data_IF_320227814382
#
_entry.id   IF_320227814382
#
_cell.length_a   1.000
_cell.length_b   1.000
_cell.length_c   1.000
_cell.angle_alpha   90.00
_cell.angle_beta   90.00
_cell.angle_gamma   90.00
#
_symmetry.space_group_name_H-M   'P 1'
#
loop_
_entity.id
_entity.type
_entity.pdbx_description
1 polymer ?
#
# COMPACT_ATOMS: atom_id res chain seq x y z
N UNK A 1 -36.35 15.31 -8.08
CA UNK A 1 -35.78 16.83 -7.86
C UNK A 1 -34.69 17.18 -8.45
N UNK A 2 -34.60 17.90 -9.31
CA UNK A 2 -33.25 17.98 -10.54
C UNK A 2 -32.19 18.53 -9.77
N UNK A 3 -30.86 18.54 -10.32
CA UNK A 3 -29.87 18.61 -10.18
C UNK A 3 -29.31 19.79 -10.10
N UNK A 4 -30.46 21.15 -10.49
CA UNK A 4 -29.65 22.39 -10.91
C UNK A 4 -30.10 23.52 -9.29
N UNK A 5 -30.58 22.58 -8.27
CA UNK A 5 -31.02 23.77 -7.13
C UNK A 5 -29.69 23.57 -5.90
N UNK A 6 -28.73 22.57 -6.45
CA UNK A 6 -27.56 22.58 -4.87
C UNK A 6 -26.30 23.83 -5.13
N UNK A 7 -26.23 24.24 -6.19
CA UNK A 7 -25.25 25.07 -6.79
C UNK A 7 -25.52 26.90 -6.44
N UNK A 8 -26.63 26.80 -6.15
CA UNK A 8 -26.74 28.31 -5.82
C UNK A 8 -25.93 28.45 -4.10
N UNK A 9 -25.70 27.84 -3.70
CA UNK A 9 -25.95 28.46 -1.74
C UNK A 9 -24.54 28.53 -1.02
N UNK A 10 -23.28 27.86 -2.27
CA UNK A 10 -21.87 27.99 -1.80
C UNK A 10 -20.97 29.89 -2.40
N UNK A 11 -22.17 30.85 -2.49
CA UNK A 11 -21.61 31.79 -2.79
C UNK A 11 -21.30 32.97 -1.85
N UNK A 12 -21.26 32.66 -0.45
CA UNK A 12 -21.65 33.63 0.89
C UNK A 12 -21.02 32.94 1.90
N UNK A 13 -19.15 33.01 1.53
CA UNK A 13 -18.72 32.85 2.60
C UNK A 13 -16.70 33.56 2.04
N UNK A 14 -16.75 35.29 2.10
CA UNK A 14 -15.19 35.06 1.14
C UNK A 14 -14.29 34.74 2.03
N UNK A 15 -13.73 33.70 1.95
CA UNK A 15 -12.64 32.53 2.71
C UNK A 15 -11.57 32.41 1.29
N UNK A 16 -10.88 33.58 1.05
CA UNK A 16 -9.21 33.06 0.33
C UNK A 16 -9.01 32.00 0.53
N UNK A 17 -8.65 31.20 0.19
CA UNK A 17 -7.80 30.02 0.37
C UNK A 17 -6.10 30.16 -0.30
N UNK A 18 -5.76 30.60 0.49
CA UNK A 18 -4.45 30.59 0.04
C UNK A 18 -3.67 28.77 -0.01
N UNK A 19 -3.06 28.84 -1.40
CA UNK A 19 -2.77 27.72 -1.24
C UNK A 19 -1.58 27.37 -0.89
N UNK A 20 -1.04 26.57 -0.07
CA UNK A 20 0.60 26.05 -0.12
C UNK A 20 1.50 25.32 -0.99
N UNK A 21 2.33 25.92 -1.23
CA UNK A 21 3.73 25.71 -1.96
C UNK A 21 3.20 24.04 -2.00
N UNK A 22 2.93 23.15 -3.06
CA UNK A 22 3.50 22.21 -3.76
C UNK A 22 4.86 22.20 -3.75
N UNK A 23 6.15 20.84 -3.01
CA UNK A 23 7.10 20.52 -3.53
C UNK A 23 6.96 19.95 -4.64
N UNK A 24 7.75 19.93 -6.00
CA UNK A 24 7.86 19.13 -7.09
C UNK A 24 8.11 18.00 -6.84
N UNK A 25 7.00 17.26 -7.53
CA UNK A 25 7.04 15.53 -7.38
C UNK A 25 5.86 14.91 -7.45
N UNK A 26 4.66 15.79 -7.03
CA UNK A 26 3.32 15.08 -7.03
C UNK A 26 2.46 15.86 -7.68
N UNK A 27 1.72 14.79 -8.95
CA UNK A 27 0.25 15.52 -9.47
C UNK A 27 -0.67 15.21 -8.40
N UNK A 28 -1.25 17.15 -7.82
CA UNK A 28 -2.64 17.18 -7.52
C UNK A 28 -3.50 16.17 -8.40
N UNK A 29 -4.37 15.16 -7.50
CA UNK A 29 -5.79 14.25 -8.08
C UNK A 29 -7.04 15.39 -8.35
N UNK A 30 -7.46 16.23 -8.80
CA UNK A 30 -8.59 16.51 -9.23
C UNK A 30 -9.81 16.04 -8.57
N UNK A 31 -10.57 16.66 -7.72
CA UNK A 31 -12.05 16.01 -7.72
C UNK A 31 -12.87 16.11 -9.14
N UNK A 32 -13.37 14.64 -9.79
CA UNK A 32 -14.18 14.30 -10.46
C UNK A 32 -13.96 14.03 -11.53
N UNK A 33 -12.98 13.12 -11.87
CA UNK A 33 -13.16 12.08 -12.84
C UNK A 33 -13.60 10.39 -12.15
N UNK A 34 -14.91 9.99 -12.47
CA UNK A 34 -15.20 9.01 -12.20
C UNK A 34 -14.96 7.62 -12.79
N UNK A 35 -13.65 7.85 -13.84
CA UNK A 35 -13.21 7.03 -14.96
C UNK A 35 -11.73 6.70 -14.95
N UNK A 36 -10.64 6.88 -13.68
CA UNK A 36 -9.55 6.49 -13.85
C UNK A 36 -9.81 5.30 -13.13
N UNK A 37 -9.72 4.12 -14.32
CA UNK A 37 -8.99 3.09 -14.47
C UNK A 37 -7.67 2.59 -14.81
N UNK A 38 -6.96 2.25 -13.77
CA UNK A 38 -6.85 1.39 -12.41
C UNK A 38 -7.12 2.71 -11.10
N UNK A 39 -7.97 2.31 -10.51
CA UNK A 39 -7.65 3.29 -9.14
C UNK A 39 -6.26 3.47 -8.41
N UNK A 40 -6.00 4.99 -8.53
CA UNK A 40 -4.97 4.98 -7.48
C UNK A 40 -5.00 5.58 -6.53
N UNK A 41 -4.38 5.18 -4.95
CA UNK A 41 -4.53 5.10 -3.80
C UNK A 41 -3.58 5.40 -2.92
N UNK A 42 -3.57 6.54 -2.21
CA UNK A 42 -2.43 6.58 -1.26
C UNK A 42 -2.55 7.11 0.08
N UNK A 43 -4.19 6.56 0.45
CA UNK A 43 -4.80 6.44 1.59
C UNK A 43 -6.03 6.09 1.80
N UNK A 44 -7.16 5.31 2.80
CA UNK A 44 -7.92 5.12 2.88
C UNK A 44 -9.30 6.11 2.88
N UNK A 45 -10.16 5.29 3.75
CA UNK A 45 -11.65 5.94 4.27
C UNK A 45 -10.75 6.71 5.42
N UNK A 46 -10.92 8.33 5.86
CA UNK A 46 -10.64 9.16 6.99
C UNK A 46 -11.18 8.61 7.74
N UNK A 47 -12.15 7.98 8.32
CA UNK A 47 -12.98 7.61 9.56
C UNK A 47 -13.20 6.49 10.01
N UNK A 48 -13.48 6.22 11.03
CA UNK A 48 -13.23 4.97 11.81
C UNK A 48 -11.40 5.46 12.00
N UNK A 49 -10.98 5.18 13.38
CA UNK A 49 -9.43 4.84 13.38
C UNK A 49 -8.69 3.65 13.26
N UNK A 50 -8.35 4.05 11.75
CA UNK A 50 -8.14 2.72 10.70
C UNK A 50 -7.14 3.45 9.91
N UNK A 51 -6.01 2.14 9.95
CA UNK A 51 -4.68 2.46 9.43
C UNK A 51 -4.72 1.10 8.48
N UNK A 52 -3.62 1.07 7.06
CA UNK A 52 -3.89 -0.09 6.83
C UNK A 52 -1.97 -0.50 7.15
N UNK A 53 -1.46 -1.13 7.44
CA UNK A 53 -0.23 -2.24 7.53
C UNK A 53 -0.01 -2.24 6.50
N UNK A 54 0.92 -2.27 5.65
CA UNK A 54 1.59 -2.93 4.77
C UNK A 54 3.41 -3.15 4.64
N UNK A 55 3.42 -3.72 4.02
CA UNK A 55 4.75 -4.76 3.91
C UNK A 55 5.63 -4.69 2.39
N UNK A 56 6.23 -4.23 1.84
CA UNK A 56 6.75 -3.80 0.75
C UNK A 56 8.23 -4.85 0.56
N UNK A 57 8.58 -5.68 -0.20
CA UNK A 57 9.99 -6.50 -1.10
C UNK A 57 9.83 -7.92 -0.10
N UNK A 58 9.10 -8.48 0.03
CA UNK A 58 8.89 -9.63 0.68
C UNK A 58 8.52 -11.18 -0.11
N UNK A 59 8.32 -11.95 0.05
CA UNK A 59 9.09 -12.71 1.31
C UNK A 59 10.29 -12.95 1.50
N UNK A 60 10.60 -12.33 2.71
CA UNK A 60 12.39 -12.93 3.33
C UNK A 60 12.42 -13.67 4.19
N UNK A 61 12.67 -15.04 3.55
CA UNK A 61 12.98 -15.65 5.37
C UNK A 61 13.96 -15.25 6.47
N UNK A 62 13.60 -15.56 7.39
CA UNK A 62 14.09 -14.99 8.65
C UNK A 62 13.19 -13.64 9.40
N UNK A 63 13.02 -12.85 8.50
CA UNK A 63 12.52 -11.05 8.55
C UNK A 63 11.46 -11.44 8.60
N UNK A 64 10.65 -11.76 7.45
CA UNK A 64 8.75 -11.78 7.22
C UNK A 64 8.15 -12.88 8.31
N UNK A 65 9.13 -13.64 8.92
CA UNK A 65 8.93 -14.83 9.64
C UNK A 65 8.30 -14.01 11.20
N UNK A 66 9.17 -13.53 11.40
CA UNK A 66 9.38 -12.20 12.63
C UNK A 66 8.18 -11.38 12.74
N UNK A 67 7.91 -10.55 11.27
CA UNK A 67 6.91 -9.83 11.43
C UNK A 67 5.47 -10.22 11.24
N UNK A 68 5.28 -11.81 11.10
CA UNK A 68 4.04 -12.67 10.64
C UNK A 68 4.07 -13.02 12.19
N UNK A 69 5.40 -13.65 12.94
CA UNK A 69 4.99 -13.74 14.54
C UNK A 69 4.27 -12.31 15.35
N UNK A 70 4.64 -11.36 15.46
CA UNK A 70 4.40 -10.23 15.56
C UNK A 70 2.82 -9.84 15.51
N UNK A 71 2.52 -9.68 14.21
CA UNK A 71 1.04 -9.95 13.50
C UNK A 71 0.16 -10.36 14.50
N UNK A 72 0.81 -11.89 14.37
CA UNK A 72 -0.14 -12.89 15.10
C UNK A 72 -0.44 -12.99 17.04
N UNK A 73 0.49 -12.51 17.60
CA UNK A 73 0.43 -12.16 18.95
C UNK A 73 -0.21 -11.02 18.53
N UNK A 74 -0.43 -10.04 18.15
CA UNK A 74 -1.43 -9.43 18.69
C UNK A 74 -2.62 -9.25 17.11
N UNK A 75 -3.14 -10.33 16.90
CA UNK A 75 -4.60 -10.80 16.49
C UNK A 75 -4.63 -9.49 14.93
N UNK A 76 -3.33 -8.63 14.70
CA UNK A 76 -3.42 -7.88 13.60
C UNK A 76 -3.44 -8.72 12.17
N UNK A 77 -4.09 -7.82 11.25
CA UNK A 77 -3.54 -8.27 9.61
C UNK A 77 -2.90 -7.22 9.08
N UNK A 78 -1.98 -7.73 8.40
CA UNK A 78 -1.26 -6.51 7.31
C UNK A 78 -1.39 -7.03 5.97
N UNK A 79 -1.10 -6.27 4.63
CA UNK A 79 -1.34 -6.60 3.69
C UNK A 79 0.65 -6.66 3.08
N UNK A 80 0.88 -7.77 2.16
CA UNK A 80 2.24 -8.12 1.97
C UNK A 80 2.74 -7.68 0.44
N UNK A 81 3.03 -6.90 -0.11
CA UNK A 81 3.09 -6.62 -1.43
C UNK A 81 4.75 -7.16 -1.83
N UNK A 82 4.52 -8.21 -2.51
CA UNK A 82 5.52 -9.71 -2.81
C UNK A 82 6.30 -9.37 -4.20
N UNK A 83 7.67 -9.45 -4.37
CA UNK A 83 8.33 -9.27 -4.92
C UNK A 83 8.22 -11.13 -5.95
N UNK A 84 7.42 -10.75 -7.07
CA UNK A 84 7.21 -12.53 -7.61
C UNK A 84 8.78 -13.78 -7.57
N UNK A 85 9.91 -12.76 -7.91
CA UNK A 85 10.92 -13.83 -7.63
C UNK A 85 11.33 -14.45 -6.27
N UNK A 86 10.88 -13.40 -5.44
CA UNK A 86 11.06 -14.02 -3.96
C UNK A 86 10.20 -14.91 -3.24
N UNK A 87 8.75 -15.00 -4.30
CA UNK A 87 7.56 -15.91 -4.02
C UNK A 87 8.31 -17.02 -4.38
N UNK A 88 8.76 -17.00 -5.36
CA UNK A 88 8.97 -18.26 -6.51
C UNK A 88 10.09 -19.05 -5.66
N UNK A 89 11.07 -18.25 -4.89
CA UNK A 89 12.28 -18.72 -3.95
C UNK A 89 11.65 -19.38 -3.11
N UNK A 90 10.81 -18.95 -2.61
CA UNK A 90 10.07 -18.89 -0.92
C UNK A 90 8.61 -18.84 -0.78
N UNK A 91 7.97 -20.09 -1.71
CA UNK A 91 6.52 -20.45 -2.05
C UNK A 91 5.64 -20.54 -1.15
N UNK A 92 6.30 -21.84 0.36
CA UNK A 92 5.60 -21.82 1.39
C UNK A 92 5.39 -20.65 2.45
N UNK A 93 6.54 -19.74 2.37
CA UNK A 93 6.36 -18.40 3.21
C UNK A 93 5.52 -17.53 2.20
N UNK A 94 5.04 -17.34 1.54
CA UNK A 94 3.96 -16.37 0.70
C UNK A 94 2.73 -17.12 1.12
N UNK A 95 2.36 -18.62 1.11
CA UNK A 95 1.36 -19.25 1.59
C UNK A 95 0.94 -19.13 2.92
N UNK A 96 1.97 -19.12 4.13
CA UNK A 96 1.90 -18.90 5.02
C UNK A 96 1.41 -17.16 5.24
N UNK A 97 1.70 -16.57 4.26
CA UNK A 97 1.16 -15.06 5.04
C UNK A 97 -0.84 -15.18 4.43
N UNK A 98 -0.82 -15.98 3.61
CA UNK A 98 -2.19 -15.84 3.12
C UNK A 98 -3.02 -16.63 4.31
N UNK A 99 -2.46 -18.36 4.56
CA UNK A 99 -2.77 -18.96 5.94
C UNK A 99 -3.25 -18.05 7.19
N UNK A 100 -2.20 -17.73 7.25
CA UNK A 100 -2.28 -16.30 8.88
C UNK A 100 -3.09 -15.14 8.41
N UNK A 101 -4.48 -15.05 7.36
CA UNK A 101 -5.02 -13.88 7.15
C UNK A 101 -4.85 -12.78 6.70
N UNK A 102 -3.41 -12.94 6.04
CA UNK A 102 -3.07 -11.60 5.59
C UNK A 102 -3.18 -11.28 4.36
N UNK A 103 -3.79 -10.26 3.50
CA UNK A 103 -3.95 -9.96 2.11
C UNK A 103 -2.07 -10.11 1.40
N UNK A 104 -2.37 -10.52 0.57
CA UNK A 104 -0.72 -10.37 -0.49
C UNK A 104 -1.52 -9.44 -2.17
N UNK A 105 -0.17 -8.63 -2.11
CA UNK A 105 -0.14 -7.75 -3.34
C UNK A 105 0.90 -7.90 -4.32
N UNK A 106 0.89 -7.58 -5.65
CA UNK A 106 1.76 -7.41 -6.56
C UNK A 106 2.57 -6.15 -6.19
N UNK A 107 3.79 -6.53 -6.24
CA UNK A 107 5.08 -5.40 -6.60
C UNK A 107 6.25 -6.14 -7.21
N UNK A 108 5.56 -6.28 -8.24
CA UNK A 108 7.00 -6.66 -9.69
C UNK A 108 7.19 -7.77 -9.36
N UNK A 109 8.37 -8.18 -10.58
CA UNK A 109 9.17 -9.95 -10.29
C UNK A 109 10.49 -9.39 -9.93
N UNK A 110 11.04 -8.86 -10.32
CA UNK A 110 12.72 -8.03 -9.60
C UNK A 110 12.72 -6.59 -9.25
N UNK A 111 11.56 -5.80 -8.99
CA UNK A 111 11.78 -4.62 -8.09
C UNK A 111 12.31 -3.70 -9.16
N UNK A 112 12.05 -3.84 -10.84
CA UNK A 112 12.47 -2.45 -11.28
C UNK A 112 11.63 -1.10 -11.18
N UNK A 113 12.78 -0.09 -11.47
CA UNK A 113 11.83 1.19 -11.75
C UNK A 113 11.22 1.38 -13.50
N UNK A 114 9.58 0.80 -12.84
CA UNK A 114 8.75 0.52 -14.02
C UNK A 114 8.74 2.44 -14.73
N UNK A 115 8.88 3.22 -14.70
CA UNK A 115 8.91 4.47 -15.22
C UNK A 115 9.97 4.46 -15.91
N UNK A 116 10.91 4.11 -16.40
CA UNK A 116 11.80 3.98 -17.33
C UNK A 116 11.80 2.77 -18.22
N UNK A 117 11.03 1.98 -17.97
CA UNK A 117 10.41 0.63 -18.66
C UNK A 117 9.47 1.01 -20.15
N UNK A 118 9.41 0.08 -21.18
CA UNK A 118 8.47 -0.30 -21.66
C UNK A 118 7.48 -0.69 -21.72
N UNK A 119 6.18 -0.41 -22.27
CA UNK A 119 5.04 -0.96 -21.65
C UNK A 119 4.74 -2.58 -21.36
N UNK A 120 5.01 -3.15 -22.52
CA UNK A 120 5.16 -3.99 -22.54
C UNK A 120 5.79 -5.04 -21.50
N UNK A 121 7.30 -4.65 -21.21
CA UNK A 121 8.02 -4.75 -20.12
C UNK A 121 7.80 -4.59 -18.71
N UNK A 122 7.11 -3.61 -18.39
CA UNK A 122 6.08 -3.05 -17.47
C UNK A 122 5.01 -4.50 -17.35
N UNK A 123 4.18 -5.00 -18.30
CA UNK A 123 3.38 -6.38 -18.48
C UNK A 123 3.87 -6.99 -18.18
N UNK A 124 4.89 -7.36 -18.53
CA UNK A 124 5.63 -8.73 -18.21
C UNK A 124 5.56 -8.56 -16.95
N UNK A 125 6.31 -7.57 -16.08
CA UNK A 125 6.91 -7.84 -14.54
C UNK A 125 5.64 -8.05 -13.71
N UNK A 126 4.14 -7.51 -14.26
CA UNK A 126 3.08 -7.53 -13.30
C UNK A 126 2.48 -9.19 -13.54
N UNK A 127 2.49 -9.58 -14.98
CA UNK A 127 2.11 -10.64 -15.29
C UNK A 127 2.80 -12.22 -14.44
N UNK A 128 4.09 -11.93 -15.09
CA UNK A 128 5.14 -12.99 -13.65
C UNK A 128 4.79 -13.01 -12.28
N UNK A 129 4.41 -12.02 -11.85
CA UNK A 129 3.77 -12.02 -10.47
C UNK A 129 2.74 -12.20 -10.16
N UNK A 130 1.58 -11.47 -10.66
CA UNK A 130 0.34 -12.63 -11.12
C UNK A 130 0.65 -14.14 -10.78
N UNK A 131 1.08 -14.55 -11.44
CA UNK A 131 1.41 -16.01 -11.59
C UNK A 131 2.25 -16.76 -10.38
N UNK A 132 3.12 -16.28 -9.89
CA UNK A 132 3.88 -16.40 -8.86
C UNK A 132 2.80 -16.27 -8.20
N UNK A 133 2.57 -15.74 -7.19
CA UNK A 133 1.90 -15.53 -6.39
C UNK A 133 0.59 -16.48 -6.15
N UNK A 134 -0.37 -16.45 -7.32
CA UNK A 134 -1.44 -17.32 -7.56
C UNK A 134 -0.92 -19.10 -7.66
N UNK A 135 0.18 -19.12 -8.28
CA UNK A 135 0.81 -20.95 -8.03
C UNK A 135 1.23 -20.93 -6.63
N UNK A 136 1.67 -19.84 -5.47
CA UNK A 136 1.98 -20.32 -4.59
C UNK A 136 0.79 -20.29 -3.53
N UNK A 137 0.21 -19.58 -3.74
CA UNK A 137 -1.34 -18.69 -2.55
C UNK A 137 -2.39 -19.26 -2.69
N UNK A 138 -2.57 -19.87 -4.01
CA UNK A 138 -4.12 -19.66 -5.00
C UNK A 138 -5.23 -18.41 -4.64
N UNK A 139 -4.09 -17.47 -4.07
CA UNK A 139 -4.91 -15.89 -4.41
C UNK A 139 -3.88 -15.29 -5.73
N UNK A 140 -4.95 -14.31 -6.47
CA UNK A 140 -4.73 -13.79 -7.30
C UNK A 140 -4.83 -12.49 -6.90
N UNK A 141 -3.69 -11.27 -7.20
CA UNK A 141 -3.92 -10.15 -6.01
C UNK A 141 -4.59 -9.15 -7.74
N UNK A 142 -4.79 -8.54 -6.80
CA UNK A 142 -6.05 -7.26 -7.37
C UNK A 142 -5.53 -5.83 -6.49
N UNK A 143 -4.56 -5.81 -6.19
CA UNK A 143 -3.60 -4.92 -5.64
C UNK A 143 -2.38 -4.70 -6.48
N UNK A 144 -1.52 -3.34 -6.97
CA UNK A 144 0.26 -3.24 -7.16
C UNK A 144 -0.24 -2.00 -6.45
N UNK A 145 1.84 -2.25 -6.17
CA UNK A 145 2.31 -1.04 -5.41
C UNK A 145 3.93 -1.09 -6.70
N UNK A 146 3.82 0.00 -7.41
CA UNK A 146 5.09 -0.01 -8.21
C UNK A 146 6.69 0.27 -7.10
N UNK A 147 7.04 -0.18 -7.52
CA UNK A 147 8.66 -0.36 -6.87
C UNK A 147 9.03 1.51 -6.81
N UNK A 148 10.09 2.01 -5.87
CA UNK A 148 9.86 3.37 -5.46
C UNK A 148 9.25 4.32 -5.98
N UNK A 149 7.81 4.13 -5.49
CA UNK A 149 6.41 4.65 -6.19
C UNK A 149 6.53 5.57 -7.96
N UNK A 150 7.39 4.92 -8.23
CA UNK A 150 7.93 5.14 -9.73
C UNK A 150 6.88 4.49 -11.04
N UNK A 151 5.59 5.01 -11.16
CA UNK A 151 5.00 4.94 -12.32
C UNK A 151 4.43 5.96 -13.04
N UNK A 152 4.54 5.52 -13.91
CA UNK A 152 3.69 6.51 -15.18
C UNK A 152 2.23 6.53 -15.13
N UNK A 153 1.39 7.78 -14.84
CA UNK A 153 -0.21 7.56 -15.19
C UNK A 153 -0.44 6.59 -16.27
N UNK A 154 0.16 7.03 -16.98
CA UNK A 154 -0.13 6.49 -18.93
C UNK A 154 0.00 4.91 -18.71
N UNK A 155 0.96 4.61 -17.86
CA UNK A 155 0.95 2.78 -17.80
C UNK A 155 0.20 2.34 -16.89
N UNK A 156 -0.75 3.07 -16.41
CA UNK A 156 -2.35 2.75 -15.74
C UNK A 156 -2.98 1.70 -16.37
N UNK A 157 -3.06 1.83 -17.82
CA UNK A 157 -3.84 0.81 -18.59
C UNK A 157 -3.48 -0.34 -18.71
N UNK A 158 -2.32 -0.71 -18.58
CA UNK A 158 -1.40 -2.10 -18.34
C UNK A 158 -2.01 -2.52 -16.88
N UNK A 159 -1.53 -2.21 -15.62
CA UNK A 159 -2.20 -2.26 -14.44
C UNK A 159 -4.29 -2.84 -14.70
N UNK A 160 -5.20 -1.97 -15.17
CA UNK A 160 -5.99 -2.05 -15.15
C UNK A 160 -6.50 -3.47 -16.03
N UNK A 161 -6.11 -3.61 -16.99
CA UNK A 161 -5.87 -4.92 -17.83
C UNK A 161 -5.94 -5.82 -17.21
N UNK A 162 -5.08 -6.04 -16.36
CA UNK A 162 -4.55 -6.85 -15.61
C UNK A 162 -5.65 -7.36 -14.06
N UNK A 163 -6.52 -6.35 -14.26
CA UNK A 163 -7.03 -6.16 -13.24
C UNK A 163 -6.98 -6.02 -11.62
N UNK A 164 -5.64 -4.88 -11.94
CA UNK A 164 -4.93 -3.99 -10.71
C UNK A 164 -5.41 -2.71 -10.58
N UNK A 165 -5.78 -2.61 -9.31
CA UNK A 165 -5.40 -1.06 -8.93
C UNK A 165 -4.47 -0.83 -8.46
N UNK A 166 -3.89 0.50 -8.42
CA UNK A 166 -2.38 0.86 -8.05
C UNK A 166 -2.39 1.61 -6.73
N UNK A 167 -1.56 0.95 -5.63
CA UNK A 167 -1.59 1.35 -3.88
C UNK A 167 -0.29 1.80 -4.34
N UNK A 168 -0.19 3.34 -3.04
CA UNK A 168 1.08 4.14 -2.73
C UNK A 168 0.82 3.90 -1.24
N UNK A 169 1.06 4.98 -0.34
CA UNK A 169 1.00 4.92 0.67
C UNK A 169 1.07 6.57 1.25
N UNK A 170 0.98 6.66 2.53
CA UNK A 170 0.65 8.33 3.29
C UNK A 170 1.63 8.37 4.01
N UNK A 171 1.90 7.48 4.74
CA UNK A 171 2.81 7.17 5.74
C UNK A 171 4.31 6.71 5.30
N UNK A 172 5.48 7.32 5.15
CA UNK A 172 6.59 6.73 5.07
C UNK A 172 7.85 6.91 6.20
N UNK A 173 8.25 5.93 6.90
CA UNK A 173 9.22 6.36 8.41
C UNK A 173 10.46 5.78 7.46
N UNK A 174 10.78 5.57 6.34
CA UNK A 174 12.04 5.24 5.35
C UNK A 174 13.09 4.30 6.07
N UNK A 175 12.43 3.61 6.53
CA UNK A 175 12.59 2.06 7.06
C UNK A 175 14.29 1.39 6.01
N UNK A 176 13.46 1.37 5.01
CA UNK A 176 14.50 0.69 4.04
C UNK A 176 15.95 1.45 4.23
N UNK A 177 15.88 2.81 5.00
CA UNK A 177 17.18 3.49 5.24
C UNK A 177 17.83 3.44 6.16
N UNK A 178 17.42 2.40 7.17
CA UNK A 178 17.76 1.61 8.36
C UNK A 178 18.31 2.12 9.70
N UNK A 179 17.31 3.70 9.59
CA UNK A 179 17.96 4.48 10.73
C UNK A 179 17.72 4.40 12.43
N UNK A 180 17.20 2.93 12.52
CA UNK A 180 17.13 2.22 13.73
C UNK A 180 15.96 2.20 14.15
N UNK A 181 15.15 1.57 15.13
CA UNK A 181 13.98 0.48 15.29
C UNK A 181 12.81 1.82 15.68
N UNK A 182 14.41 2.65 16.87
CA UNK A 182 13.27 3.73 17.69
C UNK A 182 12.55 4.92 16.82
N UNK A 183 14.06 4.78 15.91
CA UNK A 183 13.55 5.95 14.87
C UNK A 183 12.10 5.79 13.92
N UNK A 184 11.86 4.44 13.47
CA UNK A 184 11.11 3.80 12.64
C UNK A 184 9.93 3.92 13.45
N UNK A 185 9.68 3.62 14.75
CA UNK A 185 8.59 3.56 15.50
C UNK A 185 8.05 4.87 15.51
N UNK A 186 8.99 5.98 15.87
CA UNK A 186 8.38 7.07 16.11
C UNK A 186 7.90 7.76 14.91
N UNK A 187 8.79 7.97 13.94
CA UNK A 187 7.84 8.23 12.55
C UNK A 187 6.51 8.09 12.13
N UNK A 188 6.72 6.46 12.46
CA UNK A 188 4.96 6.05 11.72
C UNK A 188 4.15 6.62 12.85
N UNK A 189 4.14 6.13 14.19
CA UNK A 189 3.09 6.89 15.12
C UNK A 189 3.22 8.38 14.96
N UNK A 190 3.81 9.22 14.98
CA UNK A 190 4.09 10.75 14.28
C UNK A 190 3.32 11.11 12.74
N UNK A 191 3.40 10.50 12.41
CA UNK A 191 2.54 10.45 11.16
C UNK A 191 1.36 9.91 10.85
N UNK A 192 1.22 8.83 11.57
CA UNK A 192 -0.56 7.87 11.33
C UNK A 192 -1.34 8.64 11.83
N UNK A 193 -2.65 8.78 10.99
CA UNK A 193 -3.71 9.51 10.79
C UNK A 193 -4.90 8.47 10.44
N UNK A 194 -6.43 8.40 10.88
CA UNK A 194 -7.50 7.87 9.90
C UNK A 194 -7.18 7.56 8.93
N UNK A 195 -7.30 6.45 8.04
CA UNK A 195 -7.46 6.50 6.71
C UNK A 195 -5.83 6.53 6.26
N UNK A 196 -4.56 6.09 7.12
CA UNK A 196 -3.68 6.22 6.89
C UNK A 196 -2.79 4.88 6.12
N UNK A 197 -2.13 4.75 5.14
CA UNK A 197 -1.52 3.46 4.66
C UNK A 197 0.04 3.64 4.75
N UNK A 198 0.74 2.83 6.10
CA UNK A 198 1.75 2.66 6.10
C UNK A 198 2.95 2.15 5.26
N UNK A 199 3.77 2.48 5.11
CA UNK A 199 4.57 1.62 4.01
C UNK A 199 5.99 0.80 5.12
N UNK A 200 5.63 -0.02 5.17
CA UNK A 200 7.50 -0.58 5.65
C UNK A 200 8.21 -2.14 4.54
N UNK A 201 8.71 -2.21 5.12
CA UNK A 201 9.63 -3.64 4.33
C UNK A 201 10.19 -4.48 5.04
N UNK A 202 9.84 -5.65 4.68
CA UNK A 202 9.87 -6.97 5.37
C UNK A 202 11.28 -7.45 4.95
N UNK A 203 12.36 -6.81 5.06
CA UNK A 203 12.74 -7.71 4.50
C UNK A 203 14.42 -7.23 5.19
N UNK A 204 14.02 -6.34 6.34
CA UNK A 204 15.22 -5.41 6.99
C UNK A 204 14.53 -5.87 8.38
N UNK A 205 15.79 -5.81 9.21
CA UNK A 205 15.80 -6.70 11.13
C UNK A 205 15.48 -5.44 11.69
N UNK A 206 15.42 -3.88 11.08
CA UNK A 206 15.33 -3.20 12.39
C UNK A 206 13.88 -2.61 12.19
N UNK A 207 13.22 -3.09 10.92
CA UNK A 207 11.63 -2.90 10.77
C UNK A 207 10.99 -3.94 11.50
N UNK A 208 11.29 -5.51 11.36
CA UNK A 208 10.49 -6.46 12.16
C UNK A 208 11.21 -5.93 14.21
N UNK A 209 12.17 -5.39 14.35
CA UNK A 209 12.78 -4.79 15.35
C UNK A 209 11.65 -3.70 15.90
N UNK A 210 11.43 -2.65 15.06
CA UNK A 210 9.87 -2.06 15.11
C UNK A 210 8.99 -2.28 15.80
N UNK A 211 8.09 -3.04 14.93
CA UNK A 211 7.23 -3.90 14.59
C UNK A 211 6.39 -3.67 15.89
N UNK A 212 6.62 -4.34 16.86
CA UNK A 212 6.31 -4.03 18.53
C UNK A 212 5.29 -3.03 18.58
N UNK A 213 6.77 -2.68 18.92
CA UNK A 213 6.14 -0.95 19.72
C UNK A 213 5.50 0.15 18.57
N UNK A 214 5.53 -0.07 17.17
CA UNK A 214 4.74 0.50 16.15
C UNK A 214 3.19 -0.36 16.36
N UNK A 215 2.96 -1.52 16.96
CA UNK A 215 1.63 -2.20 16.89
C UNK A 215 1.25 -1.89 18.41
N UNK A 216 2.01 -2.10 19.29
CA UNK A 216 1.19 -1.51 20.68
C UNK A 216 1.33 0.05 20.80
N UNK A 217 2.12 1.00 20.15
CA UNK A 217 1.89 2.34 19.94
C UNK A 217 0.26 2.54 18.90
N UNK A 218 0.55 2.31 18.06
CA UNK A 218 -0.70 2.23 17.15
C UNK A 218 -2.33 1.54 18.05
N UNK A 219 -2.64 0.69 18.59
CA UNK A 219 -3.83 0.11 19.50
C UNK A 219 -3.83 1.01 20.68
N UNK A 220 -2.55 1.80 21.67
CA UNK A 220 -2.85 2.46 22.66
C UNK A 220 -3.50 4.06 22.22
N UNK A 221 -3.30 4.43 20.76
CA UNK A 221 -3.84 5.27 19.71
C UNK A 221 -5.43 5.42 19.55
N UNK A 222 -5.77 3.81 19.80
CA UNK A 222 -7.21 3.46 19.85
C UNK A 222 -7.16 2.99 17.87
N UNK A 223 -6.21 3.40 17.34
CA UNK A 223 -6.21 2.57 15.72
C UNK A 223 -6.50 1.07 15.61
N UNK A 224 -7.06 0.95 14.55
CA UNK A 224 -7.34 -0.45 14.03
C UNK A 224 -6.74 -0.94 12.65
N UNK A 225 -5.49 -2.04 13.05
CA UNK A 225 -5.13 -2.03 11.51
C UNK A 225 -5.93 -3.08 10.96
N UNK A 226 -6.21 -3.04 9.85
CA UNK A 226 -7.25 -3.38 8.28
C UNK A 226 -6.33 -3.89 7.06
N UNK A 227 -6.36 -5.19 6.75
CA UNK A 227 -5.21 -5.59 5.76
C UNK A 227 -6.46 -4.57 4.08
N UNK A 228 -5.44 -4.24 3.08
CA UNK A 228 -5.58 -3.38 2.34
C UNK A 228 -7.15 -3.59 2.05
N UNK A 229 -7.53 -5.01 1.54
CA UNK A 229 -8.91 -5.31 0.75
C UNK A 229 -10.22 -4.73 1.73
N UNK A 230 -9.86 -5.15 3.23
CA UNK A 230 -11.38 -4.54 3.56
C UNK A 230 -11.08 -3.15 4.55
N UNK A 231 -9.92 -2.28 4.09
CA UNK A 231 -9.78 -1.10 4.27
C UNK A 231 -10.30 0.13 3.43
N UNK A 232 -9.65 -0.74 1.72
CA UNK A 232 -10.08 0.57 0.97
C UNK A 232 -10.96 -0.17 -0.31
N UNK A 233 -11.33 -1.46 0.32
CA UNK A 233 -11.96 -2.01 -0.98
C UNK A 233 -11.41 -2.94 -1.65
N UNK A 234 -11.82 -3.64 -3.05
CA UNK A 234 -11.56 -3.91 -4.63
C UNK A 234 -11.83 -3.01 -5.69
N UNK A 235 -10.98 -2.59 -6.00
CA UNK A 235 -10.63 -1.75 -7.18
C UNK A 235 -11.83 -1.55 -8.23
N UNK A 236 -12.43 -3.01 -8.53
CA UNK A 236 -13.29 -2.97 -9.56
C UNK A 236 -14.72 -3.09 -9.00
N UNK A 237 -15.05 -3.24 -7.61
CA UNK A 237 -16.56 -3.55 -7.04
C UNK A 237 -16.91 -2.15 -6.17
#
# INVERSE_FOLDING_TARGET
>A
MRRADFLKLLSLAGVSYSSPAFSQGQVPIQPGECEVNPAFINSGPGFGNRVALTFDDGPSPGVTDRVLTELSKRSLRATFFLIGAKVDASPQLARRIVDEGHDVANHTYTHPRLSGMSDSAVEQQLIRTQDAIARATGVTPVWFRPPYGAFRREQGSIASKLGLGVAYWSVDPKDWSQPGSSTITKRVLSASQPGSIILLHDLHSQTADAVPAIFDGLIERTFTAAPFHSFVGNPYT
#
